data_IF_263030032513
#
_entry.id   IF_263030032513
#
_cell.length_a   1.000
_cell.length_b   1.000
_cell.length_c   1.000
_cell.angle_alpha   90.00
_cell.angle_beta   90.00
_cell.angle_gamma   90.00
#
_symmetry.space_group_name_H-M   'P 1'
#
loop_
_entity.id
_entity.type
_entity.pdbx_description
1 polymer ?
#
# COMPACT_ATOMS: atom_id res chain seq x y z
N UNK A 1 -50.79 -24.75 -18.54
CA UNK A 1 -49.80 -23.77 -18.86
C UNK A 1 -49.51 -22.91 -17.36
N UNK A 2 -50.03 -22.39 -16.75
CA UNK A 2 -49.67 -21.21 -15.75
C UNK A 2 -48.97 -21.91 -14.46
N UNK A 3 -48.82 -23.22 -13.99
CA UNK A 3 -48.07 -23.71 -12.83
C UNK A 3 -46.45 -23.96 -13.77
N UNK A 4 -46.24 -24.03 -14.35
CA UNK A 4 -44.95 -24.22 -14.70
C UNK A 4 -44.22 -22.58 -15.34
N UNK A 5 -44.90 -21.48 -15.51
CA UNK A 5 -44.69 -20.22 -15.34
C UNK A 5 -43.85 -19.81 -14.37
N UNK A 6 -44.79 -19.61 -13.22
CA UNK A 6 -45.00 -19.33 -12.23
C UNK A 6 -43.92 -19.77 -11.52
N UNK A 7 -43.59 -20.99 -11.51
CA UNK A 7 -42.05 -21.51 -10.66
C UNK A 7 -40.39 -21.33 -11.14
N UNK A 8 -40.86 -20.83 -12.27
CA UNK A 8 -39.28 -20.38 -13.72
C UNK A 8 -39.27 -18.59 -12.67
N UNK A 9 -40.39 -18.60 -12.54
CA UNK A 9 -40.03 -16.71 -11.76
C UNK A 9 -39.78 -16.74 -10.67
N UNK A 10 -40.05 -17.36 -10.19
CA UNK A 10 -39.87 -17.86 -8.30
C UNK A 10 -38.27 -18.12 -8.11
N UNK A 11 -38.02 -18.54 -8.78
CA UNK A 11 -36.27 -19.34 -8.39
C UNK A 11 -35.88 -18.06 -9.51
N UNK A 12 -36.04 -17.23 -9.67
CA UNK A 12 -35.09 -16.34 -10.44
C UNK A 12 -35.13 -15.27 -9.64
N UNK A 13 -36.27 -14.71 -8.77
CA UNK A 13 -36.49 -13.74 -7.74
C UNK A 13 -35.31 -13.79 -6.19
N UNK A 14 -34.93 -15.20 -5.99
CA UNK A 14 -34.02 -15.32 -4.91
C UNK A 14 -32.83 -15.63 -5.04
N UNK A 15 -32.11 -15.36 -6.53
CA UNK A 15 -31.12 -15.76 -6.64
C UNK A 15 -29.93 -13.78 -6.44
N UNK A 16 -30.81 -12.89 -6.43
CA UNK A 16 -30.53 -11.64 -6.33
C UNK A 16 -29.91 -11.15 -4.57
N UNK A 17 -30.23 -11.72 -3.59
CA UNK A 17 -29.71 -11.18 -2.03
C UNK A 17 -28.42 -11.77 -1.64
N UNK A 18 -27.35 -12.20 -2.10
CA UNK A 18 -25.89 -11.98 -1.53
C UNK A 18 -25.12 -11.59 -1.95
N UNK A 19 -24.42 -10.05 -1.53
CA UNK A 19 -23.97 -9.57 -1.52
C UNK A 19 -23.30 -8.34 -0.67
N UNK A 20 -22.13 -8.76 0.49
CA UNK A 20 -21.65 -8.18 1.59
C UNK A 20 -21.97 -7.37 2.38
N UNK A 21 -21.76 -7.19 3.90
CA UNK A 21 -20.03 -7.68 4.36
C UNK A 21 -19.49 -6.08 4.44
N UNK A 22 -19.87 -5.77 6.21
CA UNK A 22 -19.11 -5.47 7.55
C UNK A 22 -17.84 -4.15 7.38
N UNK A 23 -18.23 -3.22 7.88
CA UNK A 23 -17.44 -2.39 8.71
C UNK A 23 -17.43 -1.91 9.67
N UNK A 24 -17.19 -1.76 11.18
CA UNK A 24 -16.89 -1.64 12.08
C UNK A 24 -15.92 -0.75 12.34
N UNK A 25 -16.04 0.41 12.64
CA UNK A 25 -15.10 1.16 12.84
C UNK A 25 -14.89 1.32 14.32
N UNK A 26 -13.97 1.50 14.69
CA UNK A 26 -13.20 1.17 16.21
C UNK A 26 -13.06 2.77 16.77
N UNK A 27 -13.66 3.11 17.42
CA UNK A 27 -13.59 4.22 18.69
C UNK A 27 -12.40 3.99 19.74
N UNK A 28 -11.63 5.03 19.19
CA UNK A 28 -10.52 4.79 20.51
C UNK A 28 -10.76 6.00 21.53
N UNK A 29 -10.99 5.55 22.88
CA UNK A 29 -11.51 5.91 23.90
C UNK A 29 -9.85 7.62 24.45
N UNK A 30 -10.18 8.92 24.49
CA UNK A 30 -9.47 9.53 24.55
C UNK A 30 -9.38 9.37 26.60
N UNK A 31 -7.98 9.37 26.07
CA UNK A 31 -7.27 9.37 27.78
C UNK A 31 -7.33 11.22 28.46
N UNK A 32 -8.26 11.24 29.41
CA UNK A 32 -8.03 12.48 29.83
C UNK A 32 -6.71 12.38 30.97
N UNK A 33 -5.87 13.24 30.51
CA UNK A 33 -4.43 13.51 31.81
C UNK A 33 -5.19 14.69 32.68
N UNK A 34 -5.01 13.90 34.07
CA UNK A 34 -5.28 14.86 35.32
C UNK A 34 -4.33 15.22 35.28
N UNK A 35 -3.96 17.14 34.97
CA UNK A 35 -2.95 18.13 35.54
C UNK A 35 -3.71 18.12 37.55
N UNK A 36 -2.68 17.34 38.16
CA UNK A 36 -2.29 17.95 39.29
C UNK A 36 -1.83 19.15 40.15
N UNK A 37 -2.27 20.08 39.78
CA UNK A 37 -2.15 21.85 39.90
C UNK A 37 -1.49 21.51 41.60
N UNK A 38 -0.64 21.29 42.01
CA UNK A 38 -0.61 21.30 43.39
C UNK A 38 1.17 22.10 43.65
N UNK A 39 1.39 23.46 44.89
CA UNK A 39 2.27 23.59 44.77
C UNK A 39 2.28 25.27 44.77
N UNK A 40 1.17 26.00 45.35
CA UNK A 40 1.55 26.65 46.78
C UNK A 40 2.77 27.56 46.60
N UNK A 41 2.84 29.39 46.51
CA UNK A 41 3.96 30.23 46.27
C UNK A 41 3.95 30.47 47.59
N UNK A 42 5.04 30.11 48.12
CA UNK A 42 5.77 30.54 49.42
C UNK A 42 6.62 31.56 49.38
N UNK A 43 6.08 32.77 49.07
CA UNK A 43 7.05 33.97 49.20
C UNK A 43 7.05 34.40 50.73
N UNK A 44 8.52 34.42 51.08
CA UNK A 44 8.88 34.90 52.30
C UNK A 44 10.36 35.61 51.80
N UNK A 45 10.71 36.70 52.03
CA UNK A 45 11.44 37.35 51.96
C UNK A 45 12.12 37.76 53.03
N UNK A 46 13.54 37.50 53.26
CA UNK A 46 14.12 37.81 54.59
C UNK A 46 15.99 38.43 53.73
N UNK A 47 15.70 39.72 53.55
CA UNK A 47 17.06 39.99 53.43
C UNK A 47 18.25 40.00 54.41
N UNK A 48 19.50 40.00 53.67
CA UNK A 48 20.91 40.18 54.33
C UNK A 48 20.97 39.32 55.68
N UNK A 49 21.81 38.27 55.06
CA UNK A 49 23.08 38.24 55.80
C UNK A 49 24.44 37.98 55.16
N UNK A 50 25.67 38.52 55.55
CA UNK A 50 26.98 39.02 54.74
C UNK A 50 28.05 37.65 54.39
N UNK A 51 27.53 36.80 54.18
CA UNK A 51 28.48 35.87 53.49
C UNK A 51 29.31 35.75 52.36
N UNK A 52 30.67 36.41 52.12
CA UNK A 52 31.13 36.18 50.52
C UNK A 52 31.35 34.69 50.43
N UNK A 53 30.51 34.32 49.16
CA UNK A 53 30.61 33.05 48.64
C UNK A 53 32.29 33.33 47.67
N UNK A 54 33.33 33.04 48.10
CA UNK A 54 34.94 32.12 47.63
C UNK A 54 33.87 31.80 46.40
N UNK A 55 33.65 32.41 45.14
CA UNK A 55 33.81 32.17 43.85
C UNK A 55 34.66 31.53 43.43
N UNK A 56 34.56 29.95 43.85
CA UNK A 56 35.86 29.18 43.26
C UNK A 56 35.02 29.27 41.54
N UNK A 57 36.17 29.56 41.49
CA UNK A 57 36.17 29.36 39.21
C UNK A 57 35.97 28.43 39.37
N UNK A 58 34.88 27.48 39.03
CA UNK A 58 34.30 26.73 38.34
C UNK A 58 35.28 26.89 36.66
N UNK A 59 36.44 26.38 36.87
CA UNK A 59 36.83 26.12 35.81
C UNK A 59 35.87 25.45 34.47
N UNK A 60 35.16 26.20 33.67
CA UNK A 60 34.16 26.13 32.81
C UNK A 60 35.10 24.81 31.94
N UNK A 61 34.60 23.49 32.24
CA UNK A 61 35.66 23.07 31.12
C UNK A 61 34.62 23.00 30.09
N UNK A 62 35.51 23.28 28.93
CA UNK A 62 34.97 23.42 27.42
C UNK A 62 34.34 22.22 27.16
N UNK A 63 33.51 21.74 26.98
CA UNK A 63 33.29 20.29 26.87
C UNK A 63 32.76 20.52 25.42
N UNK A 64 33.59 20.51 24.18
CA UNK A 64 33.11 20.80 23.23
C UNK A 64 31.65 19.75 22.80
N UNK A 65 30.76 20.48 22.55
CA UNK A 65 29.09 19.81 22.31
C UNK A 65 29.33 18.69 21.37
N UNK A 66 28.47 17.76 21.75
CA UNK A 66 28.16 16.51 20.49
C UNK A 66 26.80 16.66 20.52
N UNK A 67 26.74 17.12 19.34
CA UNK A 67 24.97 17.44 18.48
C UNK A 67 25.16 16.48 17.11
N UNK A 68 24.06 16.00 16.96
CA UNK A 68 23.44 15.29 15.76
C UNK A 68 23.04 16.20 15.20
N UNK A 69 23.16 15.97 13.81
CA UNK A 69 22.08 17.11 12.67
C UNK A 69 21.66 16.31 11.74
N UNK A 70 20.33 16.24 11.12
CA UNK A 70 20.05 15.63 10.63
C UNK A 70 18.49 16.61 9.76
N UNK A 71 18.73 16.11 8.66
CA UNK A 71 17.53 16.86 7.36
C UNK A 71 16.87 16.22 6.53
N UNK A 72 15.57 16.36 6.53
CA UNK A 72 14.84 16.21 5.69
C UNK A 72 14.68 16.90 4.60
N UNK A 73 14.67 16.95 3.45
CA UNK A 73 14.28 18.07 2.17
C UNK A 73 13.70 17.53 1.11
N UNK A 74 12.85 18.51 0.40
CA UNK A 74 12.11 18.32 -0.91
C UNK A 74 11.99 18.99 -1.55
N UNK A 75 12.69 18.88 -2.69
CA UNK A 75 13.16 19.90 -3.96
C UNK A 75 12.04 19.55 -4.56
N UNK A 76 11.51 20.31 -6.01
CA UNK A 76 11.05 20.29 -7.13
C UNK A 76 12.23 21.11 -8.12
N UNK A 77 12.77 19.89 -8.89
CA UNK A 77 13.60 20.62 -9.82
C UNK A 77 12.93 20.73 -11.54
N UNK A 78 13.86 21.19 -12.35
CA UNK A 78 13.19 21.33 -13.74
C UNK A 78 13.57 20.50 -14.69
N UNK A 79 15.02 19.63 -14.38
CA UNK A 79 15.55 18.80 -15.23
C UNK A 79 16.42 17.62 -14.24
N UNK A 80 15.53 16.35 -14.43
CA UNK A 80 16.44 15.68 -12.95
C UNK A 80 17.13 15.13 -13.55
N UNK A 81 17.86 14.77 -14.58
CA UNK A 81 19.03 14.33 -14.77
C UNK A 81 19.79 14.79 -14.68
N UNK A 82 20.04 16.64 -14.91
CA UNK A 82 20.98 17.61 -14.59
C UNK A 82 21.27 17.96 -13.03
N UNK A 83 20.15 17.58 -12.45
CA UNK A 83 20.24 17.76 -10.90
C UNK A 83 20.60 17.04 -10.51
N UNK A 84 20.51 15.78 -10.79
CA UNK A 84 20.68 14.43 -9.51
C UNK A 84 22.47 14.45 -10.43
N UNK A 85 23.16 15.08 -11.27
CA UNK A 85 24.41 14.89 -11.66
C UNK A 85 25.05 16.20 -11.00
N UNK A 86 24.39 17.61 -10.45
CA UNK A 86 24.93 18.34 -9.89
C UNK A 86 24.70 17.86 -8.45
N UNK A 87 23.70 17.08 -8.03
CA UNK A 87 23.51 16.76 -6.22
C UNK A 87 25.20 15.82 -6.29
N UNK A 88 25.29 15.11 -7.30
CA UNK A 88 26.78 14.29 -7.06
C UNK A 88 28.00 15.30 -6.98
N UNK A 89 27.53 16.02 -7.37
CA UNK A 89 28.95 17.04 -7.51
C UNK A 89 29.05 17.71 -6.34
N UNK A 90 27.78 18.61 -6.07
CA UNK A 90 28.25 18.74 -4.72
C UNK A 90 27.93 18.00 -3.30
N UNK A 91 27.53 16.85 -3.53
CA UNK A 91 27.89 15.92 -2.55
C UNK A 91 29.59 15.18 -2.41
N UNK A 92 30.12 15.14 -3.78
CA UNK A 92 31.37 15.50 -3.40
C UNK A 92 32.59 16.64 -2.77
N UNK A 93 31.91 17.61 -3.29
CA UNK A 93 32.67 18.90 -3.12
C UNK A 93 32.55 18.68 -1.68
N UNK A 94 31.30 18.58 -0.58
CA UNK A 94 31.36 18.46 0.43
C UNK A 94 32.05 17.24 1.20
N UNK A 95 32.29 16.38 0.37
CA UNK A 95 33.20 15.26 1.22
C UNK A 95 31.78 14.48 1.86
N UNK A 96 31.08 14.47 1.02
CA UNK A 96 29.98 13.59 0.96
C UNK A 96 29.92 12.18 0.53
N UNK A 97 28.88 11.45 0.45
CA UNK A 97 28.58 10.07 0.08
C UNK A 97 27.29 9.67 0.02
N UNK A 98 26.54 9.24 -0.69
CA UNK A 98 25.33 8.83 -0.98
C UNK A 98 25.43 7.39 -0.30
N UNK A 99 24.40 6.96 0.69
CA UNK A 99 24.48 5.26 1.45
C UNK A 99 23.20 4.29 0.72
N UNK A 100 22.06 5.41 0.39
CA UNK A 100 21.36 5.06 -0.53
C UNK A 100 20.47 5.65 -1.16
N UNK A 101 19.74 5.25 -2.27
CA UNK A 101 19.40 5.71 -3.51
C UNK A 101 18.22 4.83 -3.88
N UNK A 102 16.70 5.86 -4.49
CA UNK A 102 15.68 4.82 -4.45
C UNK A 102 15.09 5.97 -5.59
N UNK A 103 15.14 5.46 -7.12
CA UNK A 103 14.93 6.05 -8.38
C UNK A 103 13.20 5.34 -8.45
N UNK A 104 12.58 6.40 -8.50
CA UNK A 104 10.85 5.94 -9.15
C UNK A 104 10.63 6.89 -10.41
N UNK A 105 10.13 6.38 -11.63
CA UNK A 105 9.56 7.23 -12.32
C UNK A 105 7.81 6.42 -12.45
N UNK A 106 7.01 7.59 -12.53
CA UNK A 106 6.04 7.46 -12.98
C UNK A 106 4.80 8.52 -13.96
N UNK A 107 4.10 7.84 -14.47
CA UNK A 107 3.21 9.19 -15.69
C UNK A 107 3.54 10.88 -15.61
N UNK A 108 3.35 10.75 -14.40
CA UNK A 108 2.74 12.19 -13.50
C UNK A 108 4.72 12.83 -12.81
N UNK A 109 5.36 11.92 -12.75
CA UNK A 109 6.61 12.41 -12.03
C UNK A 109 7.63 11.61 -11.88
N UNK A 110 8.82 11.94 -12.03
CA UNK A 110 10.27 11.24 -12.20
C UNK A 110 10.93 11.69 -10.11
N UNK A 111 11.03 10.77 -9.80
CA UNK A 111 11.05 11.20 -8.60
C UNK A 111 12.65 10.26 -7.79
N UNK A 112 13.57 10.72 -7.10
CA UNK A 112 14.75 9.81 -6.59
C UNK A 112 14.66 10.50 -4.79
N UNK A 113 14.61 9.48 -4.21
CA UNK A 113 14.89 9.57 -2.63
C UNK A 113 15.84 8.99 -2.63
N UNK A 114 17.28 10.27 -2.05
CA UNK A 114 19.16 10.04 -1.39
C UNK A 114 19.17 10.43 -0.66
N UNK A 115 19.79 9.59 0.55
CA UNK A 115 20.07 9.40 1.50
C UNK A 115 21.61 9.50 1.52
N UNK A 116 22.25 10.88 2.23
CA UNK A 116 23.62 11.51 2.16
C UNK A 116 23.75 11.33 3.19
N UNK A 117 25.40 10.64 3.57
CA UNK A 117 26.08 11.39 4.74
C UNK A 117 27.31 12.25 4.24
N UNK A 118 27.66 13.01 5.67
CA UNK A 118 28.31 14.58 5.10
C UNK A 118 28.98 14.57 6.29
N UNK A 119 30.14 15.17 6.53
CA UNK A 119 30.84 15.60 7.78
C UNK A 119 30.31 16.59 8.63
N UNK A 120 29.79 16.69 9.66
CA UNK A 120 28.79 17.63 10.60
C UNK A 120 29.33 19.17 10.06
N UNK A 121 30.21 19.40 9.68
CA UNK A 121 31.23 20.69 9.44
C UNK A 121 30.18 21.06 8.19
N UNK A 122 30.14 20.53 7.36
CA UNK A 122 29.93 20.92 5.89
C UNK A 122 28.35 20.21 5.68
N UNK A 123 28.00 20.36 6.63
CA UNK A 123 25.97 19.74 6.22
C UNK A 123 25.32 21.36 6.07
N UNK A 124 25.62 22.63 6.81
CA UNK A 124 25.08 23.41 6.40
C UNK A 124 25.33 24.14 5.06
N UNK A 125 26.75 23.78 4.82
CA UNK A 125 27.24 24.63 3.23
C UNK A 125 26.25 23.36 2.33
N UNK A 126 26.38 22.27 2.29
CA UNK A 126 25.41 21.11 1.38
C UNK A 126 24.05 21.25 1.28
N UNK A 127 23.49 21.59 1.99
CA UNK A 127 22.07 22.08 1.99
C UNK A 127 22.21 23.62 1.49
N UNK A 128 22.52 24.58 1.81
CA UNK A 128 22.91 25.68 0.68
C UNK A 128 22.96 25.77 -0.72
N UNK A 129 23.95 24.67 -0.71
CA UNK A 129 24.19 24.45 -2.42
C UNK A 129 23.03 23.70 -3.58
N UNK A 130 22.31 22.08 -2.32
CA UNK A 130 21.21 22.11 -2.59
C UNK A 130 20.29 22.58 -2.81
N UNK A 131 19.87 23.75 -2.28
CA UNK A 131 19.18 24.49 -2.60
C UNK A 131 18.88 25.88 -3.46
N UNK A 132 20.20 25.96 -4.06
CA UNK A 132 20.56 26.54 -5.73
C UNK A 132 20.21 25.70 -6.42
N UNK A 133 19.95 24.32 -6.78
CA UNK A 133 19.40 23.32 -7.45
C UNK A 133 17.71 23.44 -7.90
N UNK A 134 16.90 23.82 -6.40
CA UNK A 134 15.50 23.20 -6.44
C UNK A 134 14.82 24.55 -7.12
N UNK A 135 14.32 23.63 -8.18
CA UNK A 135 13.43 25.33 -8.50
C UNK A 135 12.23 25.87 -7.38
N UNK A 136 11.74 24.90 -6.53
CA UNK A 136 11.62 25.34 -5.64
C UNK A 136 11.86 24.13 -4.65
N UNK A 137 11.85 24.51 -3.27
CA UNK A 137 11.79 23.67 -2.23
C UNK A 137 10.65 23.49 -1.38
N UNK A 138 9.90 22.59 -1.85
CA UNK A 138 8.34 22.26 -0.96
C UNK A 138 8.76 21.94 0.71
N UNK A 139 9.58 21.01 1.14
CA UNK A 139 9.86 20.76 2.49
C UNK A 139 11.39 20.80 2.80
N UNK A 140 11.62 21.74 3.81
CA UNK A 140 12.72 21.68 4.85
C UNK A 140 12.33 21.57 6.44
N UNK A 141 12.82 20.39 6.36
CA UNK A 141 12.86 20.51 8.34
C UNK A 141 14.67 19.72 8.84
N UNK A 142 14.99 20.49 9.95
CA UNK A 142 16.57 20.38 10.20
C UNK A 142 16.20 20.14 12.00
N UNK A 143 16.80 18.16 11.97
CA UNK A 143 16.50 18.03 13.22
C UNK A 143 17.98 18.00 13.82
N UNK A 144 18.24 18.96 15.13
CA UNK A 144 19.47 18.84 15.80
C UNK A 144 18.97 18.44 17.40
N UNK A 145 19.99 17.57 18.00
CA UNK A 145 20.06 16.89 19.02
C UNK A 145 21.35 16.97 20.08
N UNK A 146 21.19 17.81 21.02
CA UNK A 146 22.35 17.52 21.66
C UNK A 146 22.52 16.15 22.56
N UNK A 147 23.55 15.45 22.21
CA UNK A 147 24.00 13.78 22.53
C UNK A 147 25.08 14.35 23.55
N UNK A 148 25.55 15.56 24.45
CA UNK A 148 26.58 15.39 25.06
C UNK A 148 26.52 14.54 26.21
N UNK A 149 25.16 15.06 26.85
CA UNK A 149 25.08 14.32 28.52
C UNK A 149 24.96 12.64 28.29
N UNK A 150 24.75 12.12 27.00
CA UNK A 150 24.37 10.78 26.69
C UNK A 150 26.20 10.30 26.63
N UNK A 151 26.98 11.09 25.71
CA UNK A 151 27.64 10.65 25.40
C UNK A 151 28.97 10.39 26.47
N UNK A 152 28.77 11.56 27.47
CA UNK A 152 30.03 11.53 28.70
C UNK A 152 29.15 10.11 30.09
N UNK A 153 27.79 10.04 29.89
CA UNK A 153 27.07 9.15 30.84
C UNK A 153 27.96 7.74 30.27
N UNK A 154 27.80 7.44 28.78
CA UNK A 154 27.78 5.99 28.32
C UNK A 154 29.47 6.12 28.37
N UNK A 155 30.20 6.95 27.79
CA UNK A 155 31.58 6.98 28.24
C UNK A 155 32.23 6.74 29.52
N UNK A 156 32.07 7.24 30.88
CA UNK A 156 32.27 7.05 32.03
C UNK A 156 31.53 5.76 32.76
N UNK A 157 30.55 5.22 32.10
CA UNK A 157 30.22 3.96 32.09
C UNK A 157 30.91 3.05 32.07
N UNK A 158 31.73 3.45 30.68
CA UNK A 158 32.52 2.30 30.15
C UNK A 158 33.81 2.22 30.47
N UNK A 159 34.33 3.70 30.84
CA UNK A 159 35.90 3.32 31.66
C UNK A 159 35.41 2.69 33.40
N UNK A 160 34.53 2.89 33.81
CA UNK A 160 34.36 2.36 35.03
C UNK A 160 34.00 0.74 35.09
N UNK A 161 33.65 -0.02 33.97
CA UNK A 161 33.18 -1.33 33.74
C UNK A 161 34.63 -1.84 33.73
N UNK A 162 35.33 -1.00 32.58
CA UNK A 162 36.98 -1.86 32.42
C UNK A 162 37.90 -1.51 33.67
N UNK A 163 37.73 -0.73 34.32
CA UNK A 163 38.21 -0.68 35.81
C UNK A 163 37.97 -1.91 36.63
N UNK A 164 36.67 -2.59 36.74
CA UNK A 164 35.59 -3.17 37.42
C UNK A 164 36.39 -4.68 36.59
N UNK A 165 36.53 -4.59 35.18
CA UNK A 165 37.34 -6.05 34.50
C UNK A 165 38.53 -5.90 34.77
N UNK A 166 39.22 -5.16 34.89
CA UNK A 166 40.93 -4.77 35.61
C UNK A 166 41.05 -5.83 36.96
N UNK A 167 40.13 -5.33 37.85
CA UNK A 167 40.35 -5.48 39.32
C UNK A 167 39.68 -6.93 38.85
N UNK A 168 38.89 -7.40 38.04
CA UNK A 168 38.24 -8.94 38.26
C UNK A 168 38.98 -10.18 38.36
N UNK A 169 39.95 -9.55 36.81
CA UNK A 169 40.91 -10.11 36.42
C UNK A 169 42.41 -10.20 37.38
N UNK A 170 42.32 -9.47 38.12
CA UNK A 170 43.37 -9.56 38.92
C UNK A 170 43.02 -10.34 40.05
N UNK A 171 41.94 -10.43 40.93
CA UNK A 171 41.12 -11.47 41.48
C UNK A 171 41.41 -12.54 40.99
N UNK A 172 41.05 -13.22 39.34
CA UNK A 172 40.96 -14.47 39.12
C UNK A 172 42.66 -14.65 39.16
N UNK A 173 43.75 -14.00 39.33
CA UNK A 173 44.95 -14.51 39.23
C UNK A 173 45.36 -15.02 40.80
N UNK A 174 44.59 -14.32 41.76
CA UNK A 174 45.04 -14.61 43.00
C UNK A 174 44.29 -15.77 43.88
N UNK A 175 43.07 -16.20 42.77
CA UNK A 175 42.20 -17.18 43.63
C UNK A 175 42.65 -18.57 43.12
N UNK A 176 42.75 -19.00 44.63
CA UNK A 176 42.93 -20.91 44.55
C UNK A 176 41.76 -22.01 44.40
N UNK A 177 40.59 -21.26 44.56
CA UNK A 177 39.85 -22.09 44.84
C UNK A 177 38.68 -22.03 43.17
N UNK A 178 38.39 -23.59 42.67
CA UNK A 178 37.74 -23.80 41.73
C UNK A 178 36.55 -23.01 41.79
N UNK A 179 35.85 -22.74 42.69
CA UNK A 179 34.63 -22.64 42.98
C UNK A 179 34.49 -21.01 42.73
N UNK A 180 35.57 -20.46 43.28
CA UNK A 180 35.64 -18.94 43.49
C UNK A 180 36.14 -18.47 41.79
N UNK A 181 37.08 -19.22 41.20
CA UNK A 181 37.33 -18.91 40.10
C UNK A 181 36.33 -19.48 38.66
N UNK A 182 35.08 -20.62 38.71
CA UNK A 182 33.86 -20.04 37.86
C UNK A 182 33.15 -19.48 38.38
N UNK A 183 32.64 -18.54 39.34
CA UNK A 183 32.36 -17.19 39.80
C UNK A 183 32.44 -16.07 39.44
N UNK A 184 34.52 -16.21 39.18
CA UNK A 184 34.52 -14.53 38.41
C UNK A 184 34.43 -14.76 37.33
N UNK A 185 34.85 -16.02 36.54
CA UNK A 185 34.66 -16.15 34.96
C UNK A 185 33.31 -15.85 34.42
N UNK A 186 32.28 -16.55 35.05
CA UNK A 186 30.66 -16.02 34.68
C UNK A 186 30.71 -14.22 34.95
N UNK A 187 30.84 -13.99 35.99
CA UNK A 187 30.88 -12.13 36.05
C UNK A 187 32.26 -11.50 35.30
N UNK A 188 33.03 -12.59 34.97
CA UNK A 188 33.96 -11.40 33.43
C UNK A 188 32.98 -11.49 32.26
N UNK A 189 32.51 -12.55 32.00
CA UNK A 189 31.84 -12.89 30.80
C UNK A 189 30.50 -11.49 30.31
N UNK A 190 29.83 -11.64 31.73
CA UNK A 190 28.95 -10.46 31.65
C UNK A 190 29.50 -8.87 31.46
N UNK A 191 30.49 -9.07 32.73
CA UNK A 191 31.09 -7.71 32.22
C UNK A 191 31.61 -7.50 30.81
N UNK A 192 32.36 -8.14 30.45
CA UNK A 192 32.57 -7.84 29.07
C UNK A 192 31.61 -7.69 27.96
N UNK A 193 30.31 -8.49 27.97
CA UNK A 193 29.45 -8.15 27.04
C UNK A 193 28.70 -6.94 27.19
N UNK A 194 28.93 -6.08 28.50
CA UNK A 194 28.15 -4.90 29.06
C UNK A 194 29.49 -3.74 28.08
N UNK A 195 30.44 -4.41 28.17
CA UNK A 195 32.06 -3.26 27.86
C UNK A 195 31.28 -3.28 26.41
N UNK A 196 31.74 -4.41 25.73
CA UNK A 196 31.26 -4.49 24.21
C UNK A 196 30.03 -3.71 23.97
N UNK A 197 29.20 -3.87 24.74
CA UNK A 197 27.75 -3.19 24.21
C UNK A 197 28.25 -1.77 24.44
N UNK A 198 28.48 -1.51 25.48
CA UNK A 198 28.67 0.32 25.98
C UNK A 198 29.82 1.04 24.89
N UNK A 199 30.93 0.37 24.48
CA UNK A 199 31.58 0.42 23.23
C UNK A 199 30.90 0.56 21.94
N UNK A 200 30.34 0.10 21.18
CA UNK A 200 29.26 -0.45 20.30
C UNK A 200 28.08 1.08 20.70
N UNK A 201 27.69 1.40 21.55
CA UNK A 201 26.77 2.68 21.49
C UNK A 201 27.78 4.19 21.59
N UNK A 202 28.66 3.93 22.30
CA UNK A 202 29.54 4.74 21.71
C UNK A 202 30.07 5.58 20.23
N UNK A 203 30.64 4.39 19.61
CA UNK A 203 31.05 3.97 18.40
C UNK A 203 29.69 4.83 17.72
N UNK A 204 28.44 4.29 17.60
CA UNK A 204 27.39 4.71 17.03
C UNK A 204 27.25 6.56 17.53
N UNK A 205 27.24 6.73 18.52
CA UNK A 205 27.31 8.55 18.50
C UNK A 205 28.60 9.04 17.89
N UNK A 206 29.55 8.50 17.82
CA UNK A 206 30.75 8.81 17.61
C UNK A 206 30.27 9.35 16.01
N UNK A 207 29.52 8.26 15.23
CA UNK A 207 29.35 8.34 14.01
C UNK A 207 28.77 9.34 13.55
N UNK A 208 27.54 9.17 14.60
CA UNK A 208 26.47 10.34 14.49
C UNK A 208 27.03 11.63 14.68
N UNK A 209 27.71 12.12 15.40
CA UNK A 209 28.11 13.15 15.83
C UNK A 209 29.14 13.69 14.42
N UNK A 210 29.98 13.00 13.94
CA UNK A 210 31.07 13.18 13.03
C UNK A 210 30.32 13.50 11.68
N UNK A 211 28.79 12.30 11.57
CA UNK A 211 28.46 12.58 10.06
C UNK A 211 27.23 12.50 10.37
N UNK A 212 26.41 13.93 9.65
CA UNK A 212 25.03 14.29 9.59
C UNK A 212 24.50 13.29 8.40
N UNK A 213 23.42 13.57 8.18
CA UNK A 213 22.61 12.96 7.66
C UNK A 213 21.57 13.28 6.77
N UNK A 214 21.48 13.81 5.31
CA UNK A 214 20.38 14.12 5.02
C UNK A 214 19.63 13.40 3.83
N UNK A 215 18.35 13.34 3.98
CA UNK A 215 17.19 12.57 3.06
C UNK A 215 16.65 13.39 2.13
N UNK A 216 17.39 13.48 0.70
CA UNK A 216 16.69 14.15 -0.35
C UNK A 216 15.59 13.94 -0.63
N UNK A 217 14.80 14.51 -0.72
CA UNK A 217 13.62 13.79 -2.36
C UNK A 217 13.50 14.69 -3.38
N UNK A 218 14.16 14.32 -4.44
CA UNK A 218 14.13 15.01 -5.46
C UNK A 218 13.45 14.85 -6.25
N UNK A 219 12.42 15.34 -6.93
CA UNK A 219 11.42 15.19 -7.91
C UNK A 219 11.36 15.98 -8.99
N UNK A 220 11.40 15.79 -10.10
CA UNK A 220 10.45 16.50 -11.38
C UNK A 220 9.36 15.90 -12.26
N UNK A 221 8.32 17.05 -11.69
CA UNK A 221 6.64 16.93 -12.49
C UNK A 221 7.01 16.73 -13.88
N UNK A 222 6.63 15.64 -14.45
CA UNK A 222 5.95 15.87 -15.70
C UNK A 222 4.92 16.15 -16.03
N UNK A 223 5.13 17.39 -16.67
CA UNK A 223 3.37 17.78 -17.00
C UNK A 223 2.71 16.51 -18.24
N UNK A 224 1.24 16.46 -17.66
CA UNK A 224 0.77 15.47 -17.93
C UNK A 224 0.02 16.20 -19.44
N UNK A 225 0.67 15.37 -20.38
CA UNK A 225 -0.09 15.94 -21.68
C UNK A 225 -1.28 15.29 -21.75
N UNK A 226 -2.52 15.58 -21.50
CA UNK A 226 -4.15 15.27 -22.07
C UNK A 226 -3.62 15.29 -23.79
N UNK A 227 -3.52 14.17 -24.18
CA UNK A 227 -3.77 14.16 -25.26
C UNK A 227 -5.66 13.56 -25.37
N UNK A 228 -6.39 14.33 -25.74
CA UNK A 228 -7.56 14.00 -26.25
C UNK A 228 -7.66 12.55 -26.76
N UNK A 229 -8.01 11.60 -26.48
CA UNK A 229 -8.24 10.64 -26.87
C UNK A 229 -9.03 10.92 -28.30
N UNK A 230 -8.83 11.29 -29.62
CA UNK A 230 -9.18 11.84 -30.94
C UNK A 230 -10.44 11.58 -30.67
N UNK A 231 -11.74 11.58 -30.24
CA UNK A 231 -13.01 11.00 -29.77
C UNK A 231 -13.57 10.74 -31.53
N UNK A 232 -13.55 9.77 -32.15
CA UNK A 232 -13.76 9.51 -32.93
C UNK A 232 -14.84 10.27 -33.69
N UNK A 233 -14.62 10.86 -34.97
CA UNK A 233 -15.69 11.90 -35.77
C UNK A 233 -16.55 11.65 -35.71
N UNK A 234 -18.15 12.73 -35.58
CA UNK A 234 -19.17 11.62 -35.84
C UNK A 234 -19.27 10.59 -36.92
N UNK A 235 -18.74 10.76 -37.76
CA UNK A 235 -18.90 10.38 -39.17
C UNK A 235 -17.97 8.62 -38.79
N UNK A 236 -16.74 8.73 -38.00
CA UNK A 236 -16.13 7.23 -37.60
C UNK A 236 -17.10 6.65 -36.70
N UNK A 237 -17.91 7.27 -35.42
CA UNK A 237 -18.99 6.61 -34.88
C UNK A 237 -20.11 6.02 -35.36
N UNK A 238 -20.35 6.73 -36.64
CA UNK A 238 -21.22 6.54 -37.79
C UNK A 238 -20.89 5.08 -38.31
N UNK A 239 -19.63 5.14 -38.66
CA UNK A 239 -18.86 4.09 -39.21
C UNK A 239 -18.77 2.59 -38.50
N UNK A 240 -18.27 2.72 -37.01
CA UNK A 240 -18.29 1.71 -36.51
C UNK A 240 -19.44 1.56 -36.18
N UNK A 241 -20.67 2.16 -36.06
CA UNK A 241 -22.07 1.49 -35.25
C UNK A 241 -22.65 1.12 -36.69
N UNK A 242 -22.48 1.22 -37.56
CA UNK A 242 -23.01 0.67 -39.17
C UNK A 242 -22.27 -0.58 -39.36
N UNK A 243 -21.34 -0.84 -38.76
CA UNK A 243 -20.56 -2.44 -39.00
C UNK A 243 -20.98 -2.97 -37.90
N UNK A 244 -20.82 -2.63 -36.63
CA UNK A 244 -21.81 -2.88 -35.45
C UNK A 244 -23.33 -3.90 -35.93
N UNK A 245 -24.16 -2.26 -36.61
CA UNK A 245 -24.99 -2.97 -36.70
C UNK A 245 -25.67 -3.79 -38.33
N UNK A 246 -24.94 -3.81 -39.23
CA UNK A 246 -24.75 -5.08 -40.18
C UNK A 246 -23.95 -6.16 -39.66
N UNK A 247 -23.28 -6.67 -38.70
CA UNK A 247 -22.90 -8.05 -38.05
C UNK A 247 -24.06 -8.55 -37.12
N UNK A 248 -25.05 -7.72 -36.81
CA UNK A 248 -26.00 -8.04 -36.10
C UNK A 248 -27.15 -8.55 -36.93
N UNK A 249 -27.41 -7.89 -38.10
CA UNK A 249 -28.49 -8.37 -39.21
C UNK A 249 -27.87 -9.53 -39.96
N UNK A 250 -26.22 -9.59 -40.36
CA UNK A 250 -25.52 -10.97 -40.77
C UNK A 250 -26.05 -12.12 -39.36
N UNK A 251 -26.14 -11.79 -38.05
CA UNK A 251 -25.94 -12.73 -36.96
C UNK A 251 -27.98 -13.18 -36.93
N UNK A 252 -28.65 -12.20 -37.43
CA UNK A 252 -30.04 -12.56 -37.07
C UNK A 252 -30.65 -13.55 -38.76
N UNK A 253 -29.88 -13.27 -39.68
CA UNK A 253 -29.90 -14.14 -40.90
C UNK A 253 -29.21 -16.03 -40.99
N UNK A 254 -28.32 -15.44 -40.05
CA UNK A 254 -27.79 -16.75 -39.56
C UNK A 254 -28.80 -17.49 -38.63
N UNK A 255 -29.01 -16.85 -37.83
CA UNK A 255 -30.30 -17.55 -36.45
C UNK A 255 -31.50 -18.12 -37.77
N UNK A 256 -32.03 -17.32 -38.53
CA UNK A 256 -33.19 -18.12 -39.25
C UNK A 256 -32.37 -19.14 -39.79
N UNK A 257 -31.53 -19.51 -40.65
CA UNK A 257 -31.02 -20.11 -41.54
C UNK A 257 -30.67 -21.22 -40.22
N UNK A 258 -29.98 -21.00 -39.27
CA UNK A 258 -29.56 -22.25 -38.18
C UNK A 258 -30.91 -23.37 -38.05
N UNK A 259 -32.14 -21.85 -38.08
CA UNK A 259 -33.87 -22.62 -37.66
C UNK A 259 -34.24 -23.53 -38.75
N UNK A 260 -33.62 -24.00 -39.54
CA UNK A 260 -34.18 -24.77 -40.80
C UNK A 260 -34.75 -25.95 -40.29
N UNK A 261 -34.17 -26.79 -38.95
CA UNK A 261 -34.61 -28.43 -38.75
C UNK A 261 -35.94 -27.80 -38.24
N UNK A 262 -36.24 -26.79 -37.23
CA UNK A 262 -37.44 -26.72 -36.53
C UNK A 262 -38.76 -26.38 -37.98
N UNK A 263 -38.13 -25.45 -39.04
CA UNK A 263 -39.09 -24.91 -39.89
C UNK A 263 -39.92 -26.35 -40.81
N UNK A 264 -38.93 -27.39 -40.99
CA UNK A 264 -38.65 -28.71 -41.61
C UNK A 264 -39.97 -29.51 -40.43
N UNK A 265 -39.64 -29.65 -39.14
CA UNK A 265 -40.23 -30.19 -38.39
C UNK A 265 -41.94 -29.66 -38.77
N UNK A 266 -41.79 -28.14 -38.55
CA UNK A 266 -43.41 -27.55 -38.90
C UNK A 266 -44.03 -27.89 -39.81
N UNK A 267 -43.41 -28.10 -41.57
CA UNK A 267 -43.87 -28.73 -42.52
C UNK A 267 -44.30 -29.85 -42.79
N UNK A 268 -43.32 -30.78 -42.05
CA UNK A 268 -43.86 -32.21 -41.60
C UNK A 268 -45.09 -32.40 -41.13
N UNK A 269 -45.44 -31.57 -39.66
CA UNK A 269 -46.27 -31.56 -38.54
C UNK A 269 -47.70 -31.41 -39.47
N UNK A 270 -46.99 -30.10 -40.00
CA UNK A 270 -48.93 -29.40 -41.22
C UNK A 270 -49.35 -30.86 -42.36
N UNK A 271 -48.15 -31.15 -42.70
CA UNK A 271 -48.61 -32.39 -43.76
C UNK A 271 -48.89 -33.38 -43.00
N UNK A 272 -48.40 -33.53 -42.01
CA UNK A 272 -49.32 -35.15 -41.77
C UNK A 272 -50.71 -35.15 -41.20
N UNK A 273 -50.87 -33.71 -40.42
CA UNK A 273 -52.31 -32.88 -40.08
C UNK A 273 -53.44 -32.77 -41.29
N UNK A 274 -52.80 -32.44 -42.99
CA UNK A 274 -53.64 -33.15 -43.94
C UNK A 274 -54.13 -33.94 -44.58
N UNK A 275 -53.11 -34.96 -44.42
CA UNK A 275 -53.14 -36.24 -44.41
C UNK A 275 -54.26 -36.70 -43.81
N UNK A 276 -54.39 -36.74 -42.31
CA UNK A 276 -55.25 -37.20 -41.55
C UNK A 276 -56.67 -36.77 -41.82
N UNK A 277 -56.81 -35.20 -42.13
CA UNK A 277 -57.73 -34.81 -42.43
C UNK A 277 -58.57 -35.64 -43.77
N UNK A 278 -57.39 -35.43 -44.79
CA UNK A 278 -58.01 -36.37 -45.79
C UNK A 278 -58.43 -37.72 -45.47
N UNK A 279 -57.61 -38.65 -44.74
CA UNK A 279 -58.19 -40.00 -44.07
C UNK A 279 -59.32 -39.94 -43.61
N UNK A 280 -59.44 -39.07 -42.60
CA UNK A 280 -60.94 -38.99 -41.76
C UNK A 280 -61.88 -38.74 -42.60
N UNK A 281 -62.08 -38.06 -43.51
CA UNK A 281 -62.96 -37.36 -44.52
C UNK A 281 -63.28 -38.80 -45.47
N UNK A 282 -62.45 -39.54 -45.98
CA UNK A 282 -62.58 -40.54 -46.77
C UNK A 282 -63.53 -41.96 -46.37
N UNK A 283 -62.84 -41.82 -44.62
CA UNK A 283 -63.44 -43.14 -43.79
C UNK A 283 -65.19 -42.81 -43.50
N UNK A 284 -65.28 -41.51 -43.30
CA UNK A 284 -66.86 -40.76 -43.50
C UNK A 284 -67.52 -41.04 -44.88
N UNK A 285 -67.19 -40.88 -45.69
CA UNK A 285 -67.79 -40.86 -46.99
C UNK A 285 -67.77 -42.50 -47.03
N UNK A 286 -67.33 -43.41 -46.93
CA UNK A 286 -67.32 -44.89 -47.24
C UNK A 286 -68.55 -45.57 -46.08
N UNK A 287 -68.09 -44.71 -44.77
CA UNK A 287 -69.49 -45.17 -44.40
C UNK A 287 -71.10 -44.86 -44.03
N UNK A 288 -70.70 -43.29 -45.18
CA UNK A 288 -72.86 -42.91 -45.70
C UNK A 288 -72.42 -43.99 -46.74
N UNK A 289 -71.40 -44.26 -47.57
CA UNK A 289 -72.08 -45.21 -48.49
C UNK A 289 -72.59 -46.63 -47.91
N UNK A 290 -71.60 -47.25 -47.19
CA UNK A 290 -72.09 -48.74 -46.70
C UNK A 290 -73.55 -48.67 -45.48
N UNK A 291 -73.88 -47.31 -44.97
CA UNK A 291 -75.42 -46.79 -44.61
C UNK A 291 -76.17 -47.21 -45.59
N UNK A 292 -75.93 -46.25 -46.45
CA UNK A 292 -76.98 -46.45 -47.88
C UNK A 292 -76.99 -47.74 -48.34
N UNK A 293 -75.94 -48.58 -48.70
CA UNK A 293 -76.50 -50.18 -49.34
C UNK A 293 -76.90 -50.72 -48.10
N UNK A 294 -76.87 -50.86 -46.40
CA UNK A 294 -77.27 -51.39 -45.74
C UNK A 294 -78.96 -50.93 -45.72
N UNK A 295 -79.50 -49.69 -45.78
CA UNK A 295 -80.51 -49.09 -45.92
C UNK A 295 -81.38 -49.92 -47.14
N UNK A 296 -80.78 -49.98 -48.30
CA UNK A 296 -81.34 -50.63 -49.50
C UNK A 296 -81.27 -52.33 -48.88
N UNK A 297 -80.89 -52.92 -48.58
CA UNK A 297 -80.64 -54.16 -47.88
C UNK A 297 -81.84 -54.18 -46.96
N UNK A 298 -82.23 -53.31 -45.93
CA UNK A 298 -82.89 -53.47 -45.54
C UNK A 298 -84.31 -52.89 -46.10
N UNK A 299 -84.30 -52.28 -46.96
CA UNK A 299 -85.61 -51.83 -47.80
C UNK A 299 -86.16 -53.12 -48.42
N UNK A 300 -85.08 -54.44 -49.14
CA UNK A 300 -85.44 -55.06 -49.81
C UNK A 300 -85.89 -56.62 -49.36
N UNK A 301 -85.62 -56.93 -48.44
CA UNK A 301 -85.89 -58.04 -47.31
C UNK A 301 -87.39 -57.37 -46.74
N UNK A 302 -87.63 -56.46 -46.74
CA UNK A 302 -89.15 -55.32 -46.34
C UNK A 302 -90.29 -55.83 -47.49
N UNK A 303 -89.62 -56.27 -48.84
CA UNK A 303 -90.39 -56.10 -49.99
C UNK A 303 -90.80 -57.37 -50.11
N UNK A 304 -90.21 -58.37 -49.41
CA UNK A 304 -90.39 -60.21 -49.58
C UNK A 304 -91.10 -61.15 -48.51
N UNK A 305 -91.78 -60.16 -47.32
CA UNK A 305 -92.52 -60.99 -46.66
C UNK A 305 -94.15 -60.30 -47.19
#
# INVERSE_FOLDING_TARGET
>A
MGKRVSLILLVILVISTFGCGTRKSNEYPNHESISSNRGEAFTQTVADDIATPVAKNVATVDVEPKVIKTANVSIEVADYLKSRQKVDSIVAKHKGYVTNEAFQETDTQKSNSITIRVPAQNFNLLLTDIATIAKRVDYQNIYTQDVTEEYIDVKTRLENKQEVERTYRKHLREAKNIEDILKIENKLAEIRSEIESAQGRLKYIDNQVNLSSVSLYLYQKLEYKYTPEELPGFWQRVKEGLHWGWKGFLWFLVLLVKLWPLWLLGALAYFTVILIEKQIKGRKKKEKKAKKLQKKAKQADETVM
#
